data_IF_922097903441
#
_entry.id   IF_922097903441
#
_cell.length_a   1.000
_cell.length_b   1.000
_cell.length_c   1.000
_cell.angle_alpha   90.00
_cell.angle_beta   90.00
_cell.angle_gamma   90.00
#
_symmetry.space_group_name_H-M   'P 1'
#
loop_
_entity.id
_entity.type
_entity.pdbx_description
1 polymer ?
#
# COMPACT_ATOMS: atom_id res chain seq x y z
N UNK A 1 7.85 -1.12 -15.27
CA UNK A 1 6.10 -1.16 -14.39
C UNK A 1 6.45 -0.35 -13.29
N UNK A 2 5.38 -0.05 -12.35
CA UNK A 2 4.57 0.27 -10.99
C UNK A 2 4.07 -0.69 -10.26
N UNK A 3 4.33 -0.92 -8.92
CA UNK A 3 3.37 -2.23 -8.40
C UNK A 3 3.25 -1.33 -7.34
N UNK A 4 1.78 -0.87 -6.93
CA UNK A 4 1.35 -0.08 -6.10
C UNK A 4 0.70 -1.61 -4.87
N UNK A 5 1.25 -1.01 -3.81
CA UNK A 5 0.49 -1.98 -2.63
C UNK A 5 0.26 -1.49 -1.30
N UNK A 6 -0.83 -2.02 -0.76
CA UNK A 6 -1.34 -1.59 0.75
C UNK A 6 -1.24 -2.88 1.59
N UNK A 7 -1.64 -3.02 2.97
CA UNK A 7 -1.84 -3.97 3.54
C UNK A 7 -2.94 -3.23 4.91
N UNK A 8 -3.68 -4.47 5.02
CA UNK A 8 -4.28 -4.25 6.91
C UNK A 8 -3.73 -5.37 7.51
N UNK A 9 -3.63 -4.78 8.78
CA UNK A 9 -2.92 -5.75 9.66
C UNK A 9 -3.23 -5.86 10.77
N UNK A 10 -2.75 -6.46 12.47
CA UNK A 10 -3.28 -6.61 13.37
C UNK A 10 -3.31 -6.05 14.66
N UNK A 11 -2.79 -4.34 14.28
CA UNK A 11 -2.15 -3.38 14.37
C UNK A 11 -1.34 -2.49 14.33
N UNK A 12 -0.32 -1.70 14.99
CA UNK A 12 0.61 -1.15 14.76
C UNK A 12 1.83 -1.72 15.59
N UNK A 13 3.29 -1.40 14.92
CA UNK A 13 4.33 -2.10 15.64
C UNK A 13 4.84 -1.28 17.21
N UNK A 14 5.55 -1.93 17.79
CA UNK A 14 5.94 -0.96 19.20
C UNK A 14 6.67 -0.23 18.96
N UNK A 15 7.88 -0.56 17.92
CA UNK A 15 8.85 0.36 17.54
C UNK A 15 8.73 0.50 15.95
N UNK A 16 8.63 1.61 14.97
CA UNK A 16 8.42 1.82 13.62
C UNK A 16 9.65 2.20 13.22
N UNK A 17 11.03 1.73 13.91
CA UNK A 17 12.55 2.08 13.52
C UNK A 17 13.10 0.76 13.85
N UNK A 18 12.24 -0.34 14.07
CA UNK A 18 12.66 -1.86 14.59
C UNK A 18 13.46 -2.26 13.07
N UNK A 19 14.14 -2.78 13.15
CA UNK A 19 14.57 -3.89 11.68
C UNK A 19 12.97 -5.09 11.86
N UNK A 20 13.08 -5.35 10.52
CA UNK A 20 11.93 -6.60 10.04
C UNK A 20 12.81 -7.86 10.84
N UNK A 21 13.84 -7.91 11.21
CA UNK A 21 14.02 -9.04 11.92
C UNK A 21 13.56 -9.34 13.11
N UNK A 22 13.02 -8.24 13.79
CA UNK A 22 12.72 -8.49 15.21
C UNK A 22 11.10 -8.56 14.77
N UNK A 23 11.36 -9.89 14.68
CA UNK A 23 9.83 -10.07 13.76
C UNK A 23 8.55 -9.86 15.24
N UNK A 24 8.68 -10.14 16.05
CA UNK A 24 7.66 -9.78 17.34
C UNK A 24 7.41 -8.26 17.37
N UNK A 25 7.97 -7.38 17.02
CA UNK A 25 7.48 -5.76 16.99
C UNK A 25 6.80 -5.91 15.68
N UNK A 26 6.60 -6.22 14.90
CA UNK A 26 5.34 -6.02 14.00
C UNK A 26 4.31 -7.15 13.67
N UNK A 27 3.11 -6.07 13.45
CA UNK A 27 2.07 -6.50 13.21
C UNK A 27 2.11 -8.35 12.86
N UNK A 28 1.00 -8.57 12.61
CA UNK A 28 0.82 -9.95 11.46
C UNK A 28 0.03 -9.04 10.55
N UNK A 29 0.06 -9.58 9.16
CA UNK A 29 -0.55 -9.31 8.45
C UNK A 29 -1.69 -9.85 7.81
N UNK A 30 -3.10 -9.14 7.82
CA UNK A 30 -4.09 -9.49 7.62
C UNK A 30 -5.03 -9.54 5.96
N UNK A 31 -4.24 -8.33 5.54
CA UNK A 31 -4.40 -8.48 3.79
C UNK A 31 -3.44 -7.86 2.91
N UNK A 32 -3.21 -8.38 1.99
CA UNK A 32 -2.29 -7.50 0.92
C UNK A 32 -2.99 -7.42 -0.42
N UNK A 33 -2.99 -6.28 -0.50
CA UNK A 33 -3.52 -5.98 -1.92
C UNK A 33 -2.60 -5.02 -2.41
N UNK A 34 -2.45 -5.28 -4.05
CA UNK A 34 -1.60 -4.91 -4.57
C UNK A 34 -1.92 -4.60 -6.26
N UNK A 35 -1.40 -3.84 -7.06
CA UNK A 35 -1.82 -3.59 -8.29
C UNK A 35 -0.63 -3.45 -9.38
N UNK A 36 -0.46 -3.92 -10.41
CA UNK A 36 0.89 -3.59 -10.98
C UNK A 36 0.18 -2.43 -12.75
N UNK A 37 1.13 -1.31 -12.56
CA UNK A 37 0.97 -0.95 -14.02
C UNK A 37 1.89 -1.26 -14.77
N UNK A 38 1.57 -0.61 -16.12
CA UNK A 38 2.69 -0.27 -16.69
C UNK A 38 2.84 1.31 -17.20
N UNK A 39 4.06 1.99 -17.63
CA UNK A 39 4.56 3.22 -17.77
C UNK A 39 3.54 4.36 -18.20
N UNK A 40 2.38 3.65 -18.29
CA UNK A 40 1.37 4.75 -18.37
C UNK A 40 0.54 4.73 -17.71
N UNK A 41 0.41 4.05 -16.48
CA UNK A 41 -0.61 4.26 -15.96
C UNK A 41 -1.51 2.95 -15.58
N UNK A 42 -2.01 2.29 -16.99
CA UNK A 42 -2.61 1.07 -17.36
C UNK A 42 -2.31 0.02 -16.30
N UNK A 43 -3.38 -0.16 -16.25
CA UNK A 43 -3.70 -1.15 -15.52
C UNK A 43 -3.17 -3.07 -16.17
N UNK A 44 -2.29 -3.80 -15.47
CA UNK A 44 -1.65 -4.92 -16.26
C UNK A 44 -2.56 -6.12 -15.08
N UNK A 45 -2.44 -6.03 -13.70
CA UNK A 45 -3.35 -7.13 -13.08
C UNK A 45 -3.27 -6.22 -11.43
N UNK A 46 -4.25 -6.93 -11.37
CA UNK A 46 -5.23 -6.80 -9.44
C UNK A 46 -5.07 -8.20 -8.77
N UNK A 47 -4.41 -7.68 -7.66
CA UNK A 47 -4.80 -9.01 -6.39
C UNK A 47 -5.43 -8.56 -5.06
N UNK A 48 -6.18 -9.33 -4.05
CA UNK A 48 -6.58 -8.76 -3.44
C UNK A 48 -6.17 -9.97 -2.74
N UNK A 49 -5.86 -10.21 -1.11
CA UNK A 49 -6.19 -11.63 -0.36
C UNK A 49 -5.88 -11.24 0.88
N UNK A 50 -7.32 -12.08 1.41
CA UNK A 50 -7.33 -12.04 3.16
C UNK A 50 -5.40 -12.86 3.39
N UNK A 51 -5.88 -13.01 4.47
CA UNK A 51 -4.57 -13.96 5.04
C UNK A 51 -5.30 -15.14 6.18
N UNK A 52 -5.23 -16.01 5.75
CA UNK A 52 -5.65 -17.52 7.21
C UNK A 52 -4.21 -17.08 8.15
N UNK A 53 -5.31 -16.56 9.42
CA UNK A 53 -4.54 -16.23 10.10
C UNK A 53 -3.65 -18.13 11.10
N UNK A 54 -2.54 -17.82 11.38
CA UNK A 54 -1.74 -18.86 11.89
C UNK A 54 -0.87 -18.83 12.87
N UNK A 55 -1.78 -19.13 14.00
CA UNK A 55 -0.47 -18.94 15.51
C UNK A 55 -1.69 -17.31 16.16
N UNK A 56 -2.14 -16.62 15.66
CA UNK A 56 -2.75 -15.49 16.11
C UNK A 56 -3.90 -15.01 15.74
N UNK A 57 -4.94 -14.08 16.31
CA UNK A 57 -5.92 -13.66 16.20
C UNK A 57 -6.07 -12.39 15.56
N UNK A 58 -7.14 -11.37 14.97
CA UNK A 58 -7.11 -10.24 14.86
C UNK A 58 -8.04 -9.78 15.71
N UNK A 59 -7.32 -8.88 16.55
CA UNK A 59 -8.20 -8.17 17.58
C UNK A 59 -8.66 -7.08 16.87
N UNK A 60 -9.90 -7.13 17.90
CA UNK A 60 -11.38 -6.58 17.33
C UNK A 60 -11.06 -4.48 17.09
N UNK A 61 -10.06 -4.19 17.50
CA UNK A 61 -9.88 -2.71 17.05
C UNK A 61 -9.47 -2.77 15.75
N UNK A 62 -8.39 -3.49 15.31
CA UNK A 62 -8.26 -3.84 14.08
C UNK A 62 -9.64 -3.93 13.06
N UNK A 63 -10.04 -5.08 13.34
CA UNK A 63 -11.35 -5.60 12.82
C UNK A 63 -12.24 -4.41 13.00
N UNK A 64 -12.50 -3.43 13.29
CA UNK A 64 -13.11 -2.14 13.60
C UNK A 64 -12.93 -1.65 12.48
N UNK A 65 -11.35 -1.42 12.11
CA UNK A 65 -10.85 -0.55 10.86
C UNK A 65 -11.26 -1.18 9.53
N UNK A 66 -10.73 -2.31 9.26
CA UNK A 66 -10.88 -2.68 8.04
C UNK A 66 -11.78 -4.16 7.83
N UNK A 67 -12.45 -4.26 8.58
CA UNK A 67 -13.66 -5.21 8.67
C UNK A 67 -13.34 -6.38 8.78
N UNK A 68 -12.25 -6.97 8.92
CA UNK A 68 -11.89 -8.75 8.47
C UNK A 68 -11.46 -8.92 9.95
N UNK A 69 -12.61 -9.72 10.35
CA UNK A 69 -12.69 -10.62 11.64
C UNK A 69 -11.93 -11.88 11.62
N UNK A 70 -11.24 -12.37 12.76
CA UNK A 70 -10.66 -14.08 12.92
C UNK A 70 -11.62 -15.00 12.06
N UNK A 71 -13.27 -14.90 12.19
CA UNK A 71 -13.74 -15.69 11.82
C UNK A 71 -13.42 -15.88 10.09
N UNK A 72 -13.75 -14.51 9.43
CA UNK A 72 -13.63 -14.30 8.31
C UNK A 72 -12.28 -14.91 7.40
N UNK A 73 -11.23 -14.64 8.07
CA UNK A 73 -9.79 -14.78 7.82
C UNK A 73 -9.59 -16.20 7.69
N UNK A 74 -10.31 -16.81 8.99
CA UNK A 74 -9.93 -18.26 9.39
C UNK A 74 -11.03 -18.76 7.73
N UNK A 75 -11.88 -18.48 7.42
CA UNK A 75 -13.14 -19.11 6.58
C UNK A 75 -12.50 -19.03 4.90
N UNK A 76 -12.09 -17.49 4.96
CA UNK A 76 -11.86 -16.98 3.55
C UNK A 76 -10.07 -16.82 2.84
N UNK A 77 -9.36 -16.65 4.42
CA UNK A 77 -8.02 -16.28 4.09
C UNK A 77 -7.15 -17.42 3.00
N UNK A 78 -6.36 -17.02 2.59
CA UNK A 78 -5.34 -18.08 1.71
C UNK A 78 -4.28 -18.02 2.61
N UNK A 79 -3.34 -19.10 2.33
CA UNK A 79 -2.07 -19.56 3.38
C UNK A 79 -1.15 -18.27 2.35
N UNK A 80 -0.67 -17.71 3.86
CA UNK A 80 0.45 -16.61 3.87
C UNK A 80 1.91 -16.37 2.91
N UNK A 81 2.48 -18.00 2.89
CA UNK A 81 3.28 -18.55 1.91
C UNK A 81 3.00 -18.06 0.21
N UNK A 82 1.93 -18.48 0.12
CA UNK A 82 1.58 -18.69 -1.15
C UNK A 82 0.80 -17.30 -1.98
N UNK A 83 0.92 -16.48 -0.81
CA UNK A 83 0.01 -14.68 -1.42
C UNK A 83 1.81 -14.06 -1.29
N UNK A 84 2.43 -14.64 -0.69
CA UNK A 84 3.80 -13.80 -1.04
C UNK A 84 4.45 -13.86 -1.84
N UNK A 85 4.65 -15.03 -2.52
CA UNK A 85 5.01 -15.92 -3.75
C UNK A 85 4.78 -15.35 -4.98
N UNK A 86 3.16 -14.93 -4.84
CA UNK A 86 2.64 -14.40 -6.00
C UNK A 86 2.79 -12.94 -6.19
N UNK A 87 2.76 -11.72 -4.86
CA UNK A 87 3.43 -10.90 -5.04
C UNK A 87 4.33 -10.77 -5.15
N UNK A 88 5.60 -11.82 -5.09
CA UNK A 88 7.09 -11.43 -5.37
C UNK A 88 7.29 -12.05 -7.14
N UNK A 89 6.07 -12.01 -8.00
CA UNK A 89 6.36 -12.57 -9.36
C UNK A 89 5.83 -11.35 -9.74
N UNK A 90 4.84 -10.03 -9.12
CA UNK A 90 4.52 -9.20 -9.79
C UNK A 90 5.75 -8.18 -9.22
N UNK A 91 6.29 -8.11 -7.90
CA UNK A 91 7.19 -7.70 -7.56
C UNK A 91 8.42 -7.84 -8.52
N UNK A 92 8.88 -8.65 -8.92
CA UNK A 92 9.94 -8.89 -9.88
C UNK A 92 9.81 -8.29 -11.24
N UNK A 93 8.66 -7.71 -11.38
CA UNK A 93 8.02 -7.54 -13.14
C UNK A 93 8.29 -5.95 -12.47
N UNK A 94 8.27 -5.32 -11.37
CA UNK A 94 8.27 -4.02 -11.13
C UNK A 94 9.75 -3.24 -10.93
N UNK A 95 9.78 -1.77 -11.42
CA UNK A 95 11.09 -1.48 -10.76
C UNK A 95 10.88 -0.27 -10.06
N UNK A 96 9.29 0.06 -9.31
CA UNK A 96 8.90 0.96 -8.89
C UNK A 96 7.52 0.25 -7.77
N UNK A 97 8.24 0.68 -6.57
CA UNK A 97 6.99 0.48 -5.56
C UNK A 97 6.14 1.47 -5.15
N UNK A 98 5.16 1.59 -4.84
CA UNK A 98 3.85 2.65 -4.80
C UNK A 98 3.34 2.38 -3.29
N UNK A 99 2.91 3.29 -2.30
CA UNK A 99 2.00 3.08 -1.49
C UNK A 99 2.10 4.75 -0.72
N UNK A 100 0.86 4.48 0.27
CA UNK A 100 0.34 5.68 0.74
C UNK A 100 0.97 5.52 2.35
N UNK A 101 2.31 6.41 2.52
CA UNK A 101 3.08 6.16 3.83
C UNK A 101 3.71 5.07 3.78
N UNK A 102 3.82 4.34 2.58
CA UNK A 102 5.15 2.87 1.89
C UNK A 102 5.82 2.16 2.74
N UNK A 103 6.12 3.15 4.12
CA UNK A 103 7.46 2.99 4.87
C UNK A 103 6.65 1.64 5.94
N UNK A 104 5.51 2.06 5.82
CA UNK A 104 5.04 0.94 6.98
C UNK A 104 4.76 -0.53 6.46
N UNK A 105 4.10 -0.37 5.11
CA UNK A 105 3.84 -1.32 4.47
C UNK A 105 4.48 -2.36 3.80
N UNK A 106 6.19 -1.80 3.59
CA UNK A 106 7.49 -2.69 3.42
C UNK A 106 8.00 -3.12 4.23
N UNK A 107 7.71 -2.34 5.72
CA UNK A 107 8.11 -3.38 7.09
C UNK A 107 7.19 -4.45 7.26
N UNK A 108 5.87 -4.58 7.32
CA UNK A 108 4.78 -5.35 7.03
C UNK A 108 5.19 -6.70 6.37
N UNK A 109 5.27 -6.60 5.35
CA UNK A 109 5.55 -7.70 4.11
C UNK A 109 7.30 -8.11 4.59
N UNK A 110 8.35 -6.97 4.94
CA UNK A 110 9.64 -7.80 5.27
C UNK A 110 9.27 -8.44 6.36
N UNK A 111 8.73 -8.40 7.36
CA UNK A 111 8.82 -8.86 8.77
C UNK A 111 8.10 -10.23 8.24
N UNK A 112 6.68 -10.84 7.19
CA UNK A 112 6.33 -11.38 7.18
C UNK A 112 7.35 -12.68 6.03
N UNK A 113 8.01 -12.04 5.10
CA UNK A 113 8.90 -12.48 4.70
C UNK A 113 10.17 -13.14 5.42
N UNK A 114 10.42 -12.56 6.10
CA UNK A 114 11.37 -12.82 7.60
C UNK A 114 10.87 -13.99 8.20
N UNK A 115 10.08 -13.82 8.64
CA UNK A 115 9.10 -15.17 9.37
C UNK A 115 9.18 -16.47 9.01
N UNK A 116 8.57 -16.33 7.51
CA UNK A 116 8.78 -17.06 6.45
C UNK A 116 9.62 -17.60 5.68
N UNK A 117 10.83 -17.30 6.14
CA UNK A 117 12.70 -17.46 5.80
C UNK A 117 12.67 -17.16 4.10
N UNK A 118 11.79 -16.70 3.75
CA UNK A 118 11.56 -16.08 2.02
C UNK A 118 12.28 -15.36 1.91
N UNK A 119 12.88 -14.80 0.57
CA UNK A 119 13.80 -13.81 0.16
C UNK A 119 12.61 -12.97 -0.77
N UNK A 120 13.04 -11.53 -0.69
CA UNK A 120 12.18 -10.61 -1.08
C UNK A 120 12.99 -9.40 -2.10
N UNK A 121 12.44 -9.51 -3.33
CA UNK A 121 13.41 -8.60 -3.85
C UNK A 121 12.59 -6.95 -3.71
N UNK A 122 12.04 -6.47 -2.92
CA UNK A 122 11.33 -5.38 -2.11
C UNK A 122 12.13 -4.29 -1.78
N UNK A 123 13.30 -4.81 -1.00
CA UNK A 123 14.60 -3.74 -0.82
C UNK A 123 15.34 -3.28 -2.00
N UNK A 124 15.66 -4.12 -3.23
CA UNK A 124 15.74 -3.45 -4.68
C UNK A 124 14.73 -2.39 -5.55
N UNK A 125 13.79 -1.82 -4.65
CA UNK A 125 13.12 -1.67 -6.10
C UNK A 125 13.37 0.06 -5.49
N UNK A 126 12.44 0.93 -6.28
CA UNK A 126 12.98 2.47 -6.31
C UNK A 126 11.39 2.35 -5.19
N UNK A 127 11.31 3.67 -3.99
CA UNK A 127 10.40 3.51 -3.26
C UNK A 127 9.66 4.76 -3.51
N UNK A 128 8.58 5.08 -3.34
CA UNK A 128 7.31 6.13 -4.23
C UNK A 128 6.79 6.09 -2.87
N UNK A 129 6.81 7.35 -1.87
CA UNK A 129 5.58 7.34 -0.91
C UNK A 129 4.64 8.64 -1.68
N UNK A 130 3.37 8.44 -1.61
CA UNK A 130 2.66 8.88 -2.01
C UNK A 130 2.06 10.71 -1.46
N UNK A 131 1.89 10.15 0.23
CA UNK A 131 1.97 10.84 1.05
C UNK A 131 3.17 12.10 1.44
N UNK A 132 4.37 11.70 1.22
CA UNK A 132 5.40 12.96 0.55
C UNK A 132 5.47 13.34 -0.29
N UNK A 133 4.82 13.18 -1.64
CA UNK A 133 4.86 14.28 -2.72
C UNK A 133 3.75 14.84 -3.06
N UNK A 134 2.57 14.59 -2.57
CA UNK A 134 1.69 15.07 -2.14
C UNK A 134 1.52 16.12 -1.30
N UNK A 135 2.87 16.04 -0.61
CA UNK A 135 2.36 17.06 0.82
C UNK A 135 2.38 18.39 0.04
N UNK A 136 3.20 19.04 -0.70
CA UNK A 136 2.86 20.69 -1.10
C UNK A 136 1.87 20.68 -2.09
N UNK A 137 1.56 19.94 -2.61
CA UNK A 137 0.40 19.82 -3.51
C UNK A 137 -0.98 20.08 -2.27
N UNK A 138 -1.48 18.83 -1.74
CA UNK A 138 -2.18 19.25 -0.81
C UNK A 138 -2.32 20.05 -0.13
N UNK A 139 -1.15 21.02 0.50
CA UNK A 139 -1.17 22.12 1.26
C UNK A 139 -2.14 22.05 2.18
N UNK A 140 -2.06 21.65 3.41
CA UNK A 140 -2.69 21.27 4.61
C UNK A 140 -2.04 21.30 5.83
N UNK A 141 -2.66 22.63 6.54
CA UNK A 141 -2.13 23.03 7.57
C UNK A 141 -2.00 22.00 8.80
N UNK A 142 -1.02 22.47 9.61
CA UNK A 142 -1.50 21.30 10.98
C UNK A 142 -0.10 20.35 11.08
N UNK A 143 0.53 20.30 10.49
CA UNK A 143 1.54 19.90 11.21
C UNK A 143 2.75 20.33 12.29
N UNK A 144 3.48 19.52 12.34
CA UNK A 144 4.49 19.74 13.89
C UNK A 144 5.58 20.73 13.23
N UNK A 145 5.48 21.95 14.22
CA UNK A 145 5.85 23.42 14.38
C UNK A 145 5.57 24.03 13.38
N UNK A 146 4.10 24.22 12.96
CA UNK A 146 2.98 25.27 12.28
C UNK A 146 3.82 24.63 10.97
N UNK A 147 4.33 23.39 10.49
CA UNK A 147 4.42 23.26 9.13
C UNK A 147 3.02 22.21 7.90
N UNK A 148 3.41 21.98 7.50
CA UNK A 148 2.32 21.23 6.51
C UNK A 148 2.18 19.79 7.04
N UNK A 149 1.46 19.61 7.28
CA UNK A 149 0.79 17.93 7.47
C UNK A 149 0.94 17.08 6.36
N UNK A 150 1.42 15.75 6.67
CA UNK A 150 1.35 14.81 6.03
C UNK A 150 -0.39 14.62 5.15
N UNK A 151 -0.54 14.33 3.84
CA UNK A 151 -2.12 14.21 3.79
C UNK A 151 -2.11 12.64 4.29
N UNK A 152 -3.65 12.22 4.71
CA UNK A 152 -4.03 11.07 4.50
C UNK A 152 -4.65 10.80 2.56
N UNK A 153 -4.85 9.59 3.17
CA UNK A 153 -5.05 9.00 1.49
C UNK A 153 -6.26 9.44 0.82
N UNK A 154 -7.27 9.65 1.59
CA UNK A 154 -8.68 10.00 1.80
C UNK A 154 -8.68 11.82 1.24
N UNK A 155 -7.68 12.33 1.68
CA UNK A 155 -7.53 13.82 1.43
C UNK A 155 -6.37 14.30 0.86
N UNK A 156 -5.65 13.06 0.22
CA UNK A 156 -4.80 13.66 -1.23
C UNK A 156 -5.74 13.62 -2.25
N UNK A 157 -6.78 12.41 -2.38
CA UNK A 157 -7.75 11.77 -3.09
C UNK A 157 -8.62 12.84 -3.69
N UNK A 158 -9.18 13.56 -2.41
CA UNK A 158 -10.10 14.73 -2.49
C UNK A 158 -9.51 16.41 -2.93
N UNK A 159 -8.05 16.34 -2.84
CA UNK A 159 -7.56 16.92 -3.09
C UNK A 159 -7.25 17.20 -4.61
N UNK A 160 -7.34 15.84 -5.30
CA UNK A 160 -6.94 15.80 -6.72
C UNK A 160 -8.22 15.78 -7.76
N UNK A 161 -9.09 15.09 -7.25
CA UNK A 161 -10.03 15.23 -7.61
C UNK A 161 -11.19 15.60 -7.37
N UNK A 162 -11.65 16.05 -6.69
CA UNK A 162 -12.87 17.21 -5.65
C UNK A 162 -13.38 15.65 -5.23
N UNK A 163 -13.77 14.87 -5.05
CA UNK A 163 -14.90 14.41 -4.75
C UNK A 163 -14.27 13.04 -3.33
N UNK A 164 -15.45 12.83 -2.42
CA UNK A 164 -14.58 11.84 -1.89
C UNK A 164 -14.82 10.69 -1.55
N UNK A 165 -13.40 10.03 -1.42
CA UNK A 165 -13.47 8.65 -1.32
C UNK A 165 -14.37 7.84 -0.17
N UNK A 166 -15.00 6.94 -0.48
CA UNK A 166 -16.61 6.17 0.53
C UNK A 166 -15.81 4.75 1.40
N UNK A 167 -14.87 4.38 0.89
CA UNK A 167 -14.80 3.20 1.02
C UNK A 167 -13.05 3.00 1.35
N UNK A 168 -12.89 3.72 2.17
CA UNK A 168 -11.36 3.49 3.09
C UNK A 168 -11.29 2.50 4.47
N UNK A 169 -10.12 1.68 4.30
CA UNK A 169 -9.88 0.22 4.68
C UNK A 169 -10.63 -0.33 4.26
N UNK A 170 -10.23 -0.56 3.17
CA UNK A 170 -10.18 -1.94 2.07
C UNK A 170 -8.89 -1.67 1.21
N UNK A 171 -7.79 -2.93 1.96
CA UNK A 171 -6.71 -2.16 0.63
C UNK A 171 -6.91 -2.89 -0.64
N UNK A 172 -7.57 -3.05 -1.03
CA UNK A 172 -8.19 -3.37 -2.58
C UNK A 172 -8.77 -1.81 -2.76
N UNK A 173 -9.28 -1.22 -2.33
CA UNK A 173 -9.99 -0.01 -2.64
C UNK A 173 -8.46 1.43 -2.57
N UNK A 174 -8.07 1.20 -1.37
CA UNK A 174 -6.54 1.87 -1.24
C UNK A 174 -5.64 2.05 -2.02
N UNK A 175 -5.05 0.62 -2.59
CA UNK A 175 -4.21 0.33 -3.52
C UNK A 175 -5.29 1.18 -4.90
N UNK A 176 -6.10 0.83 -5.54
CA UNK A 176 -6.87 1.69 -6.49
C UNK A 176 -6.56 3.51 -6.23
N UNK A 177 -7.14 3.99 -5.35
CA UNK A 177 -7.08 5.18 -4.60
C UNK A 177 -5.55 5.61 -4.88
N UNK A 178 -4.54 4.86 -4.96
CA UNK A 178 -3.14 5.58 -4.21
C UNK A 178 -2.68 5.45 -5.65
N UNK A 179 -2.51 4.67 -6.48
CA UNK A 179 -2.25 4.28 -7.73
C UNK A 179 -3.23 5.76 -8.58
N UNK A 180 -4.12 6.02 -8.78
CA UNK A 180 -4.88 6.68 -9.52
C UNK A 180 -3.99 7.89 -8.88
N UNK A 181 -3.38 8.40 -8.10
CA UNK A 181 -3.15 9.42 -6.86
C UNK A 181 -2.00 10.13 -7.75
N UNK A 182 -0.76 8.48 -7.50
CA UNK A 182 0.18 8.83 -7.84
C UNK A 182 0.74 9.34 -9.84
N UNK A 183 -0.89 8.83 -10.60
CA UNK A 183 -0.40 9.30 -12.10
C UNK A 183 -1.03 10.03 -12.09
N UNK A 184 -1.91 10.83 -11.42
CA UNK A 184 -2.43 12.29 -11.42
C UNK A 184 -1.33 13.03 -10.80
N UNK A 185 -0.98 12.61 -9.97
CA UNK A 185 0.51 14.04 -9.51
C UNK A 185 1.42 13.61 -10.54
N UNK A 186 1.72 12.80 -10.91
CA UNK A 186 2.78 12.35 -12.33
C UNK A 186 2.50 13.19 -13.36
N UNK A 187 1.14 13.12 -13.75
CA UNK A 187 0.71 14.00 -14.66
C UNK A 187 0.75 15.63 -14.74
N UNK A 188 0.08 16.31 -13.49
CA UNK A 188 0.19 17.46 -12.75
C UNK A 188 1.75 17.95 -12.97
N UNK A 189 2.90 17.08 -12.69
CA UNK A 189 4.07 17.37 -12.95
C UNK A 189 4.96 17.68 -11.36
N UNK A 190 3.67 17.44 -10.28
CA UNK A 190 4.38 16.80 -8.96
C UNK A 190 5.08 15.61 -8.73
N UNK A 191 5.36 14.97 -9.36
CA UNK A 191 6.67 13.70 -9.77
C UNK A 191 7.05 13.60 -10.88
N UNK A 192 8.27 13.64 -10.88
CA UNK A 192 9.17 13.55 -12.26
C UNK A 192 9.83 12.25 -12.15
N UNK A 193 9.66 11.78 -13.33
CA UNK A 193 10.45 10.34 -13.83
C UNK A 193 9.93 10.11 -15.38
N UNK A 194 11.53 9.75 -15.60
CA UNK A 194 11.94 9.85 -17.12
C UNK A 194 11.02 8.18 -18.04
N UNK A 195 10.66 7.71 -17.12
CA UNK A 195 9.80 6.12 -17.13
C UNK A 195 8.05 6.16 -17.45
N UNK A 196 7.78 7.70 -16.89
CA UNK A 196 6.52 7.88 -17.18
C UNK A 196 6.40 9.30 -18.57
N UNK A 197 5.29 8.49 -19.51
CA UNK A 197 4.78 8.92 -20.14
C UNK A 197 3.75 10.04 -20.06
N UNK A 198 3.92 11.57 -19.44
CA UNK A 198 3.11 12.08 -19.47
C UNK A 198 1.78 12.34 -20.10
N UNK A 199 1.55 12.13 -21.44
CA UNK A 199 1.15 12.55 -22.88
C UNK A 199 0.08 11.46 -23.08
N UNK A 200 0.41 10.30 -22.32
CA UNK A 200 -0.31 8.87 -22.38
C UNK A 200 -0.90 8.22 -21.11
N UNK A 201 -0.87 8.75 -20.10
CA UNK A 201 -1.69 8.45 -18.88
C UNK A 201 -2.97 7.77 -19.06
N UNK A 202 -3.19 6.84 -18.59
CA UNK A 202 -4.62 6.20 -18.52
C UNK A 202 -5.05 5.93 -17.13
N UNK A 203 -6.09 6.50 -16.74
CA UNK A 203 -6.75 6.02 -15.54
C UNK A 203 -8.07 5.01 -15.85
N UNK A 204 -8.17 4.10 -15.38
CA UNK A 204 -9.14 3.33 -15.37
C UNK A 204 -10.06 3.52 -14.23
N UNK A 205 -11.18 3.78 -14.50
CA UNK A 205 -12.48 4.14 -13.50
C UNK A 205 -12.27 2.08 -12.95
N UNK A 206 -12.40 2.68 -11.29
CA UNK A 206 -12.91 1.19 -10.87
C UNK A 206 -13.94 0.62 -11.50
N UNK A 207 -14.10 -0.53 -11.54
CA UNK A 207 -15.65 -1.01 -12.00
C UNK A 207 -16.61 -1.65 -10.52
#
# INVERSE_FOLDING_TARGET
MFLTFDTETTGLPKNFNAPVSESENWPRLVQLAWQLNDNNGRLISVNSHIIKPDGYSIPYNSEKIHGISTEIALKEGKKLGDILKEFEKDLLRSKYIIGHNIKFDINIVGAEHYRKNFKSSIEDKIKIDTALISKSFCNLQGGLGGGLKMPKLIEMYESLFGEKFSDAHDASFDVNATAKSFFKLAELGEYKNDDISKENIQYEEPK
#
